data_IF_435927129091
#
_entry.id   IF_435927129091
#
_cell.length_a   1.000
_cell.length_b   1.000
_cell.length_c   1.000
_cell.angle_alpha   90.00
_cell.angle_beta   90.00
_cell.angle_gamma   90.00
#
_symmetry.space_group_name_H-M   'P 1'
#
loop_
_entity.id
_entity.type
_entity.pdbx_description
1 polymer ?
#
# COMPACT_ATOMS: atom_id res chain seq x y z
N UNK A 1 -13.28 28.51 -13.03
CA UNK A 1 -14.01 28.67 -11.14
C UNK A 1 -14.36 27.46 -11.50
N UNK A 2 -13.81 26.51 -10.96
CA UNK A 2 -14.39 25.02 -10.75
C UNK A 2 -14.34 24.73 -9.56
N UNK A 3 -15.72 23.85 -9.63
CA UNK A 3 -15.90 23.56 -8.18
C UNK A 3 -15.00 22.18 -7.03
N UNK A 4 -14.93 22.77 -5.74
CA UNK A 4 -14.19 21.61 -5.05
C UNK A 4 -14.57 20.18 -5.35
N UNK A 5 -13.35 19.44 -5.55
CA UNK A 5 -13.82 17.87 -5.21
C UNK A 5 -15.04 17.64 -4.07
N UNK A 6 -15.98 17.68 -3.89
CA UNK A 6 -16.28 16.81 -2.57
C UNK A 6 -16.83 15.51 -3.01
N UNK A 7 -16.39 14.64 -2.14
CA UNK A 7 -16.40 13.47 -1.36
C UNK A 7 -17.30 13.66 -0.44
N UNK A 8 -18.97 13.12 -1.07
CA UNK A 8 -19.73 12.73 -0.29
C UNK A 8 -19.65 11.38 0.46
N UNK A 9 -19.90 11.27 1.71
CA UNK A 9 -19.74 10.02 2.58
C UNK A 9 -21.59 10.43 2.98
N UNK A 10 -22.12 9.32 2.22
CA UNK A 10 -23.60 9.22 2.96
C UNK A 10 -23.64 8.39 4.13
N UNK A 11 -24.01 9.23 4.85
CA UNK A 11 -24.38 8.77 6.40
C UNK A 11 -25.23 7.91 6.67
N UNK A 12 -25.55 6.33 6.24
CA UNK A 12 -26.42 5.79 6.34
C UNK A 12 -26.67 5.65 7.49
N UNK A 13 -27.93 5.39 8.36
CA UNK A 13 -27.96 5.39 9.43
C UNK A 13 -27.41 3.93 10.22
N UNK A 14 -26.74 4.57 11.55
CA UNK A 14 -25.78 3.56 12.12
C UNK A 14 -26.03 2.77 13.03
N UNK A 15 -26.99 1.78 12.30
CA UNK A 15 -27.03 0.54 13.02
C UNK A 15 -26.74 -0.69 11.71
N UNK A 16 -26.08 -1.96 12.09
CA UNK A 16 -25.35 -2.59 11.74
C UNK A 16 -24.62 -2.97 10.28
N UNK A 17 -23.68 -2.09 10.07
CA UNK A 17 -23.31 -2.57 9.21
C UNK A 17 -21.36 -1.71 9.32
N UNK A 18 -20.37 -2.16 9.23
CA UNK A 18 -19.13 -1.89 9.93
C UNK A 18 -18.45 -1.60 8.43
N UNK A 19 -19.00 -1.25 6.82
CA UNK A 19 -18.41 -0.77 5.94
C UNK A 19 -19.11 0.86 5.35
N UNK A 20 -18.14 1.54 5.36
CA UNK A 20 -18.26 3.34 4.87
C UNK A 20 -18.69 3.06 3.13
N UNK A 21 -19.61 3.27 2.63
CA UNK A 21 -19.56 3.51 1.10
C UNK A 21 -18.45 4.46 0.82
N UNK A 22 -17.64 4.66 -0.35
CA UNK A 22 -16.36 5.66 -0.33
C UNK A 22 -17.54 5.83 -1.85
N UNK A 23 -17.99 6.66 -2.06
CA UNK A 23 -18.92 7.58 -3.25
C UNK A 23 -18.06 8.61 -3.70
N UNK A 24 -17.10 8.42 -4.52
CA UNK A 24 -16.39 9.51 -5.34
C UNK A 24 -17.53 10.12 -6.21
N UNK A 25 -17.90 11.56 -6.12
CA UNK A 25 -18.37 11.87 -7.46
C UNK A 25 -17.28 13.02 -7.94
N UNK A 26 -16.97 12.87 -8.87
CA UNK A 26 -16.09 14.73 -9.24
C UNK A 26 -15.22 13.54 -10.19
N UNK A 27 -14.44 14.84 -11.28
CA UNK A 27 -14.30 14.17 -12.19
C UNK A 27 -12.24 13.97 -12.23
N UNK A 28 -11.99 12.03 -12.64
CA UNK A 28 -10.89 11.97 -12.47
C UNK A 28 -10.46 11.37 -14.51
N UNK A 29 -9.82 11.75 -15.20
CA UNK A 29 -9.72 11.95 -16.39
C UNK A 29 -9.00 10.66 -16.57
N UNK A 30 -9.55 9.43 -18.23
CA UNK A 30 -8.35 8.85 -18.80
C UNK A 30 -7.23 9.81 -19.51
N UNK A 31 -6.05 9.57 -19.57
CA UNK A 31 -5.27 10.24 -20.06
C UNK A 31 -5.24 10.73 -21.55
N UNK A 32 -6.26 10.06 -21.86
CA UNK A 32 -6.48 10.38 -23.17
C UNK A 32 -7.12 12.09 -23.73
N UNK A 33 -7.71 12.20 -22.77
CA UNK A 33 -8.73 13.83 -22.81
C UNK A 33 -8.05 14.83 -21.81
N UNK A 34 -7.01 15.46 -22.54
CA UNK A 34 -6.42 16.92 -21.82
C UNK A 34 -6.98 17.82 -21.71
N UNK A 35 -8.54 17.52 -22.20
CA UNK A 35 -9.64 19.26 -22.34
C UNK A 35 -10.45 18.96 -21.97
N UNK A 36 -10.92 17.73 -21.42
CA UNK A 36 -12.50 17.71 -21.36
C UNK A 36 -12.56 18.00 -19.05
N UNK A 37 -13.83 18.37 -19.13
CA UNK A 37 -14.39 18.16 -17.71
C UNK A 37 -14.86 17.30 -17.03
N UNK A 38 -13.64 16.42 -16.19
CA UNK A 38 -12.95 15.45 -15.77
C UNK A 38 -14.61 14.59 -14.97
N UNK A 39 -15.27 13.62 -15.94
CA UNK A 39 -15.69 12.50 -15.15
C UNK A 39 -15.09 11.63 -14.34
N UNK A 40 -15.27 11.32 -12.64
CA UNK A 40 -15.01 10.21 -11.87
C UNK A 40 -15.77 9.03 -12.11
N UNK A 41 -14.89 8.04 -12.33
CA UNK A 41 -15.16 6.93 -12.39
C UNK A 41 -13.61 6.24 -11.12
N UNK A 42 -13.55 5.89 -10.14
CA UNK A 42 -12.66 5.29 -9.36
C UNK A 42 -12.47 4.10 -10.04
N UNK A 43 -11.46 3.83 -11.02
CA UNK A 43 -10.69 3.01 -11.53
C UNK A 43 -9.76 2.32 -10.43
N UNK A 44 -9.71 0.87 -10.32
CA UNK A 44 -9.33 0.10 -9.58
C UNK A 44 -8.65 -0.66 -10.91
N UNK A 45 -7.31 -1.40 -10.20
CA UNK A 45 -6.75 -1.76 -11.27
C UNK A 45 -6.70 -3.23 -11.11
N UNK A 46 -6.46 -3.86 -12.29
CA UNK A 46 -7.35 -5.42 -12.50
C UNK A 46 -7.83 -6.14 -13.27
N UNK A 47 -8.05 -7.19 -12.86
CA UNK A 47 -9.49 -7.56 -14.05
C UNK A 47 -10.44 -7.55 -13.64
N UNK A 48 -11.82 -7.33 -14.54
CA UNK A 48 -12.88 -7.40 -13.69
C UNK A 48 -13.36 -7.94 -12.75
N UNK A 49 -13.36 -9.12 -12.55
CA UNK A 49 -14.15 -9.30 -11.34
C UNK A 49 -13.09 -9.04 -10.22
N UNK A 50 -12.26 -9.19 -10.35
CA UNK A 50 -11.03 -8.27 -8.77
C UNK A 50 -11.16 -6.97 -8.68
N UNK A 51 -11.78 -6.35 -9.97
CA UNK A 51 -12.27 -4.71 -9.60
C UNK A 51 -13.29 -4.44 -9.28
N UNK A 52 -14.25 -5.54 -9.64
CA UNK A 52 -15.88 -6.23 -8.41
C UNK A 52 -15.77 -6.52 -7.34
N UNK A 53 -14.73 -7.20 -7.11
CA UNK A 53 -14.50 -7.57 -5.64
C UNK A 53 -13.85 -6.72 -4.95
N UNK A 54 -13.35 -5.92 -5.26
CA UNK A 54 -12.11 -5.05 -4.43
C UNK A 54 -13.27 -3.94 -4.20
N UNK A 55 -14.17 -3.26 -4.87
CA UNK A 55 -15.27 -2.50 -4.75
C UNK A 55 -16.28 -3.05 -3.62
N UNK A 56 -16.55 -4.14 -4.17
CA UNK A 56 -17.49 -4.58 -2.47
C UNK A 56 -16.74 -4.54 -1.29
N UNK A 57 -15.65 -5.05 -1.17
CA UNK A 57 -14.85 -5.03 0.01
C UNK A 57 -14.45 -3.28 0.00
N UNK A 58 -14.24 -2.19 -0.11
CA UNK A 58 -14.21 -1.09 -0.30
C UNK A 58 -15.41 -0.59 0.95
N UNK A 59 -16.57 -0.89 -0.23
CA UNK A 59 -17.91 -0.45 -0.01
C UNK A 59 -18.43 -1.12 1.41
N UNK A 60 -18.47 -2.35 1.70
CA UNK A 60 -18.97 -3.20 2.94
C UNK A 60 -17.94 -3.73 3.65
N UNK A 61 -16.62 -3.83 3.28
CA UNK A 61 -15.66 -4.48 4.19
C UNK A 61 -15.98 -5.74 3.89
N UNK A 62 -15.04 -7.07 4.26
CA UNK A 62 -14.88 -8.21 3.88
C UNK A 62 -16.26 -8.67 4.67
N UNK A 63 -17.11 -9.46 3.91
CA UNK A 63 -18.45 -9.65 4.65
C UNK A 63 -17.93 -11.13 4.99
N UNK A 64 -19.14 -11.34 6.40
CA UNK A 64 -18.75 -12.60 6.81
C UNK A 64 -19.45 -13.73 5.34
N UNK A 65 -18.66 -14.99 5.27
CA UNK A 65 -18.30 -16.45 4.19
C UNK A 65 -19.81 -16.30 3.56
N UNK A 66 -19.76 -16.18 2.20
CA UNK A 66 -20.77 -16.07 1.00
C UNK A 66 -21.29 -17.36 1.91
N UNK A 67 -21.67 -18.87 1.97
CA UNK A 67 -22.10 -19.75 2.66
C UNK A 67 -21.73 -21.18 1.79
N UNK A 68 -20.51 -20.70 0.75
CA UNK A 68 -20.31 -21.62 -0.85
C UNK A 68 -19.14 -22.48 0.02
N UNK A 69 -18.37 -22.08 1.66
CA UNK A 69 -16.92 -22.95 2.00
C UNK A 69 -17.34 -23.61 3.30
N UNK A 70 -16.14 -24.34 3.95
CA UNK A 70 -16.61 -24.64 5.23
C UNK A 70 -16.08 -23.97 6.17
N UNK A 71 -16.37 -23.36 7.56
CA UNK A 71 -16.11 -22.68 8.28
C UNK A 71 -14.70 -23.40 9.59
N UNK A 72 -13.76 -23.13 9.13
CA UNK A 72 -12.96 -23.64 10.60
C UNK A 72 -12.43 -22.47 11.74
N UNK A 73 -11.98 -22.82 12.60
CA UNK A 73 -12.05 -22.29 13.72
C UNK A 73 -10.24 -22.91 14.28
N UNK A 74 -9.40 -21.77 14.79
CA UNK A 74 -8.10 -22.44 15.37
C UNK A 74 -7.35 -21.32 16.19
N UNK A 75 -7.22 -21.48 17.54
CA UNK A 75 -6.47 -20.96 18.67
C UNK A 75 -4.94 -21.21 18.37
N UNK A 76 -4.29 -20.46 19.63
CA UNK A 76 -2.99 -20.28 18.82
C UNK A 76 -2.13 -21.91 19.55
N UNK A 77 -2.89 -22.38 20.07
CA UNK A 77 -2.09 -24.10 20.36
C UNK A 77 -2.55 -24.88 19.56
N UNK A 78 -3.42 -24.53 18.62
CA UNK A 78 -3.83 -25.51 17.43
C UNK A 78 -2.83 -25.49 15.65
N UNK A 79 -3.15 -26.54 15.00
CA UNK A 79 -2.14 -26.77 14.20
C UNK A 79 -2.49 -25.70 13.21
N UNK A 80 -2.71 -24.18 12.78
CA UNK A 80 -2.84 -23.08 12.14
C UNK A 80 -2.59 -23.38 10.48
N UNK A 81 -1.19 -24.24 10.92
CA UNK A 81 -0.53 -24.37 9.11
C UNK A 81 -1.17 -25.53 8.69
N UNK A 82 -1.96 -26.95 9.45
CA UNK A 82 -1.84 -27.97 8.89
C UNK A 82 -3.57 -27.13 8.15
N UNK A 83 -4.19 -26.78 8.82
CA UNK A 83 -5.98 -25.76 8.89
C UNK A 83 -5.54 -25.13 7.47
N UNK A 84 -4.70 -24.22 7.07
CA UNK A 84 -4.35 -23.44 6.03
C UNK A 84 -4.11 -24.23 4.61
N UNK A 85 -3.43 -25.23 5.08
CA UNK A 85 -3.17 -26.57 4.16
C UNK A 85 -4.20 -26.99 3.35
N UNK A 86 -5.02 -27.10 4.11
CA UNK A 86 -6.48 -27.68 3.72
C UNK A 86 -7.28 -26.95 3.16
N UNK A 87 -7.59 -25.38 2.80
CA UNK A 87 -8.78 -24.66 2.82
C UNK A 87 -8.80 -24.72 1.46
N UNK A 88 -9.63 -24.80 1.16
CA UNK A 88 -10.43 -24.83 -0.23
C UNK A 88 -11.33 -23.67 -0.79
N UNK A 89 -11.46 -23.10 -2.35
CA UNK A 89 -12.44 -21.81 -2.25
C UNK A 89 -13.43 -22.11 -1.44
N UNK A 90 -13.43 -20.67 -1.08
CA UNK A 90 -14.84 -20.34 -0.37
C UNK A 90 -14.70 -20.77 1.21
N UNK A 91 -13.75 -21.09 1.14
CA UNK A 91 -13.56 -21.89 3.14
C UNK A 91 -13.17 -20.64 3.86
N UNK A 92 -13.45 -21.01 5.26
CA UNK A 92 -13.11 -19.33 6.25
C UNK A 92 -12.08 -20.49 7.18
N UNK A 93 -10.99 -19.82 8.04
CA UNK A 93 -10.66 -19.96 8.78
C UNK A 93 -10.70 -18.90 9.46
N UNK A 94 -11.34 -18.86 10.88
CA UNK A 94 -11.26 -17.90 11.88
C UNK A 94 -10.29 -18.54 12.70
N UNK A 95 -9.37 -17.31 13.20
CA UNK A 95 -8.33 -17.23 14.07
C UNK A 95 -9.08 -16.86 15.43
N UNK A 96 -8.66 -17.57 16.54
CA UNK A 96 -9.68 -17.25 17.63
C UNK A 96 -8.35 -16.45 18.70
N UNK A 97 -8.89 -15.28 19.38
CA UNK A 97 -7.98 -14.16 20.24
C UNK A 97 -6.80 -15.08 21.01
N UNK A 98 -5.87 -14.19 20.74
CA UNK A 98 -4.50 -14.58 21.54
C UNK A 98 -3.28 -14.24 20.83
N UNK A 99 -2.23 -15.17 21.07
CA UNK A 99 -0.74 -14.33 20.67
C UNK A 99 -0.50 -15.68 19.81
N UNK A 100 0.10 -15.73 18.97
CA UNK A 100 0.84 -16.67 17.69
C UNK A 100 2.04 -16.34 17.59
N UNK A 101 3.05 -17.13 18.41
CA UNK A 101 4.65 -16.89 17.75
C UNK A 101 4.89 -17.93 16.74
N UNK A 102 4.16 -17.56 15.23
CA UNK A 102 4.88 -18.68 14.30
C UNK A 102 4.53 -17.63 13.07
N UNK A 103 4.97 -18.40 12.04
CA UNK A 103 5.28 -18.06 10.57
C UNK A 103 4.13 -19.02 10.03
N UNK A 104 3.27 -17.72 8.98
CA UNK A 104 2.50 -18.47 8.09
C UNK A 104 2.99 -18.81 6.83
N UNK A 105 2.65 -19.77 6.10
CA UNK A 105 3.08 -19.95 5.00
C UNK A 105 1.94 -20.35 3.38
N UNK A 106 1.28 -19.15 2.84
CA UNK A 106 0.56 -20.03 1.62
C UNK A 106 0.76 -20.10 0.54
N UNK A 107 1.19 -21.60 -0.14
CA UNK A 107 2.06 -21.91 -0.95
C UNK A 107 0.63 -22.07 -2.20
N UNK A 108 1.33 -22.50 -3.21
CA UNK A 108 0.57 -23.01 -4.74
C UNK A 108 -0.58 -23.52 -4.56
N UNK A 109 -0.44 -24.62 -3.66
CA UNK A 109 -2.02 -25.47 -3.14
C UNK A 109 -3.14 -24.83 -2.46
N UNK A 110 -2.90 -23.66 -1.87
CA UNK A 110 -3.94 -22.91 -1.21
C UNK A 110 -4.81 -21.15 -2.31
N UNK A 111 -5.79 -22.66 -3.23
CA UNK A 111 -6.61 -21.70 -3.91
C UNK A 111 -7.65 -21.93 -4.39
N UNK A 112 -8.44 -20.26 -3.72
CA UNK A 112 -9.19 -20.34 -4.11
C UNK A 112 -9.87 -20.03 -5.43
N UNK A 113 -11.47 -19.37 -5.92
CA UNK A 113 -11.89 -19.00 -6.66
C UNK A 113 -12.45 -17.23 -6.94
N UNK A 114 -12.86 -16.80 -8.34
CA UNK A 114 -13.53 -15.83 -8.42
C UNK A 114 -14.37 -15.39 -7.49
N UNK A 115 -15.42 -16.00 -7.74
CA UNK A 115 -16.71 -16.61 -7.08
C UNK A 115 -16.53 -17.00 -5.54
N UNK A 116 -15.04 -17.14 -5.10
CA UNK A 116 -14.91 -18.10 -3.85
C UNK A 116 -13.54 -18.12 -2.85
N UNK A 117 -13.24 -16.86 -2.30
CA UNK A 117 -12.14 -16.13 -2.00
C UNK A 117 -11.77 -17.28 -0.91
N UNK A 118 -10.75 -17.60 -0.35
CA UNK A 118 -10.31 -17.83 0.88
C UNK A 118 -9.82 -17.06 1.96
N UNK A 119 -11.00 -17.47 2.94
CA UNK A 119 -10.46 -16.22 4.15
C UNK A 119 -9.99 -16.79 5.21
N UNK A 120 -8.65 -15.95 5.55
CA UNK A 120 -8.26 -15.96 7.20
C UNK A 120 -8.13 -14.78 7.66
N UNK A 121 -9.08 -14.62 9.08
CA UNK A 121 -9.81 -13.63 9.48
C UNK A 121 -9.42 -13.92 11.16
N UNK A 122 -9.84 -12.89 11.60
CA UNK A 122 -9.76 -12.85 13.13
C UNK A 122 -11.17 -13.44 13.51
N UNK A 123 -11.45 -14.07 14.25
CA UNK A 123 -12.69 -14.51 14.53
C UNK A 123 -13.72 -13.35 15.33
N UNK A 124 -14.76 -12.80 15.31
CA UNK A 124 -15.37 -11.55 15.46
C UNK A 124 -15.09 -11.09 16.99
N UNK A 125 -14.61 -10.26 17.26
CA UNK A 125 -14.98 -9.22 18.79
C UNK A 125 -13.51 -10.21 19.50
N UNK A 126 -12.19 -10.67 18.55
CA UNK A 126 -11.26 -11.64 19.47
C UNK A 126 -10.22 -10.68 18.90
N UNK A 127 -9.10 -10.53 19.80
CA UNK A 127 -7.89 -9.75 19.12
C UNK A 127 -6.83 -10.76 18.84
N UNK A 128 -6.55 -10.92 17.84
CA UNK A 128 -5.59 -11.54 17.34
C UNK A 128 -4.39 -11.36 17.08
N UNK A 129 -2.99 -11.65 17.63
CA UNK A 129 -1.83 -11.32 17.25
C UNK A 129 -0.60 -12.06 17.05
N UNK A 130 0.23 -11.47 15.56
CA UNK A 130 1.08 -12.96 15.49
C UNK A 130 2.08 -11.94 15.77
N UNK A 131 3.28 -12.45 16.10
CA UNK A 131 4.01 -11.97 16.58
C UNK A 131 5.40 -12.69 16.65
N UNK A 132 5.97 -11.78 16.15
CA UNK A 132 7.87 -12.21 15.88
C UNK A 132 8.54 -11.75 16.62
N UNK A 133 8.54 -11.76 17.69
CA UNK A 133 9.43 -11.44 18.76
C UNK A 133 10.63 -12.53 19.46
N UNK A 134 9.97 -13.48 19.29
CA UNK A 134 10.49 -14.99 19.33
C UNK A 134 11.08 -16.04 18.30
N UNK A 135 10.89 -14.67 16.85
CA UNK A 135 11.16 -15.87 15.91
C UNK A 135 12.29 -15.15 15.02
N UNK A 136 12.68 -14.05 15.59
CA UNK A 136 13.77 -13.36 14.97
C UNK A 136 15.37 -14.08 15.33
N UNK A 137 16.09 -13.91 13.79
CA UNK A 137 17.15 -14.21 13.65
C UNK A 137 17.13 -16.21 13.36
N UNK A 138 16.22 -16.94 13.27
CA UNK A 138 16.09 -17.71 13.19
C UNK A 138 15.50 -18.61 12.12
N UNK A 139 15.34 -17.45 11.24
CA UNK A 139 14.73 -18.13 9.55
C UNK A 139 16.16 -18.12 8.95
N UNK A 140 16.05 -19.34 8.02
CA UNK A 140 17.61 -20.00 6.78
C UNK A 140 16.73 -19.54 5.51
N UNK A 141 15.48 -19.11 5.56
CA UNK A 141 15.00 -18.31 4.73
C UNK A 141 15.79 -17.43 4.12
N UNK A 142 15.86 -17.19 2.53
CA UNK A 142 16.61 -16.57 1.77
C UNK A 142 16.01 -14.53 1.98
N UNK A 143 14.59 -15.10 2.29
CA UNK A 143 13.79 -13.75 2.47
C UNK A 143 13.29 -12.78 3.87
N UNK A 144 14.21 -13.36 4.79
CA UNK A 144 14.28 -13.06 6.38
C UNK A 144 12.98 -13.74 7.06
N UNK A 145 12.59 -13.08 8.25
CA UNK A 145 11.81 -13.74 9.16
C UNK A 145 10.58 -13.16 8.98
N UNK A 146 9.86 -13.57 7.45
CA UNK A 146 8.63 -13.34 6.91
C UNK A 146 7.42 -13.39 7.88
N UNK A 147 6.51 -12.91 8.87
CA UNK A 147 5.58 -13.73 9.40
C UNK A 147 4.88 -14.45 8.53
N UNK A 148 3.73 -13.82 7.46
CA UNK A 148 2.98 -14.22 6.18
C UNK A 148 3.91 -14.10 5.30
N UNK A 149 4.53 -15.41 5.04
CA UNK A 149 4.21 -15.70 3.46
C UNK A 149 3.25 -16.42 2.37
N UNK A 150 3.53 -15.46 1.16
CA UNK A 150 2.33 -16.25 0.12
C UNK A 150 3.27 -16.05 -1.21
N UNK A 151 3.49 -17.88 -1.51
CA UNK A 151 3.85 -18.06 -2.58
C UNK A 151 3.16 -18.61 -3.79
N UNK A 152 2.79 -18.09 -4.61
CA UNK A 152 1.74 -18.78 -5.71
C UNK A 152 0.40 -19.26 -5.57
N UNK A 153 -0.13 -18.88 -4.10
CA UNK A 153 -1.40 -18.66 -4.18
C UNK A 153 -2.17 -17.72 -4.48
N UNK A 154 -3.84 -18.07 -4.77
CA UNK A 154 -4.44 -16.68 -5.42
C UNK A 154 -5.90 -16.97 -4.57
N UNK A 155 -6.58 -16.32 -4.75
CA UNK A 155 -7.50 -15.51 -4.15
C UNK A 155 -7.73 -15.84 -3.15
N UNK A 156 -7.28 -15.12 -2.25
CA UNK A 156 -6.91 -15.14 -0.75
C UNK A 156 -7.43 -14.16 -0.20
N UNK A 157 -7.46 -14.17 0.93
CA UNK A 157 -8.13 -12.86 2.15
C UNK A 157 -7.38 -12.83 3.45
N UNK A 158 -6.76 -11.81 3.84
CA UNK A 158 -6.24 -11.59 4.99
C UNK A 158 -6.77 -10.28 5.88
N UNK A 159 -7.33 -10.52 7.01
CA UNK A 159 -8.14 -9.46 7.89
C UNK A 159 -8.37 -9.62 8.99
N UNK A 160 -8.15 -8.05 9.77
CA UNK A 160 -8.73 -7.91 11.44
C UNK A 160 -8.00 -8.67 12.24
N UNK A 161 -6.73 -9.04 12.07
CA UNK A 161 -5.16 -9.01 13.11
C UNK A 161 -4.25 -8.34 13.27
N UNK A 162 -3.52 -8.85 14.17
CA UNK A 162 -2.06 -7.62 14.43
C UNK A 162 -0.75 -8.41 13.96
N UNK A 163 0.23 -8.01 13.29
CA UNK A 163 1.13 -8.73 12.93
C UNK A 163 2.31 -7.42 13.84
N UNK A 164 2.95 -8.44 14.65
CA UNK A 164 4.35 -6.92 15.66
C UNK A 164 5.54 -7.71 15.48
N UNK A 165 6.58 -7.19 15.88
CA UNK A 165 7.42 -7.29 16.30
C UNK A 165 8.36 -8.48 15.13
N UNK A 166 8.42 -7.95 14.30
CA UNK A 166 9.21 -9.06 13.10
C UNK A 166 10.44 -8.50 13.54
N UNK A 167 11.61 -9.15 13.43
CA UNK A 167 12.83 -8.15 13.57
C UNK A 167 13.69 -9.20 12.91
N UNK A 168 14.97 -8.62 11.91
CA UNK A 168 15.46 -9.06 11.04
C UNK A 168 15.94 -8.46 9.87
N UNK A 169 17.35 -8.78 9.14
CA UNK A 169 17.61 -8.84 7.76
C UNK A 169 16.36 -9.01 7.20
N UNK A 170 15.97 -8.30 6.06
CA UNK A 170 14.76 -8.59 5.14
C UNK A 170 13.48 -8.87 5.60
N UNK A 171 13.01 -8.88 6.99
CA UNK A 171 11.68 -9.20 8.22
C UNK A 171 10.72 -8.52 7.00
N UNK A 172 10.14 -9.12 6.97
CA UNK A 172 8.40 -8.76 6.56
C UNK A 172 7.07 -9.21 7.59
N UNK A 173 6.29 -8.74 8.15
CA UNK A 173 5.04 -9.16 8.69
C UNK A 173 4.29 -9.71 7.47
N UNK A 174 3.92 -8.82 5.98
CA UNK A 174 3.53 -10.01 5.03
C UNK A 174 4.49 -9.97 3.69
N UNK A 175 4.84 -10.94 3.01
CA UNK A 175 5.65 -10.81 2.11
C UNK A 175 4.97 -11.79 1.00
N UNK A 176 4.39 -11.23 -0.39
CA UNK A 176 3.63 -12.24 -1.81
C UNK A 176 5.26 -12.12 -2.72
N UNK A 177 5.03 -13.25 -3.12
CA UNK A 177 5.79 -13.43 -3.59
C UNK A 177 5.57 -14.35 -4.97
N UNK A 178 6.53 -14.49 -5.63
CA UNK A 178 5.60 -15.10 -7.21
C UNK A 178 4.54 -15.65 -7.80
N UNK A 179 3.76 -15.70 -9.20
CA UNK A 179 2.50 -16.09 -9.20
C UNK A 179 1.79 -16.15 -8.20
N UNK A 180 1.64 -15.13 -7.12
CA UNK A 180 0.84 -14.83 -5.89
C UNK A 180 0.03 -13.62 -6.94
N UNK A 181 -1.75 -14.64 -6.93
CA UNK A 181 -2.69 -13.23 -7.24
C UNK A 181 -3.71 -13.52 -6.46
N UNK A 182 -4.92 -12.05 -7.03
CA UNK A 182 -6.08 -12.17 -6.64
C UNK A 182 -6.15 -12.05 -4.98
N UNK A 183 -5.58 -11.44 -4.55
CA UNK A 183 -4.94 -10.91 -3.05
C UNK A 183 -5.59 -9.98 -2.15
N UNK A 184 -6.55 -10.17 -0.94
CA UNK A 184 -7.02 -8.94 -0.22
C UNK A 184 -5.78 -9.21 0.99
N UNK A 185 -5.31 -7.68 1.23
CA UNK A 185 -5.31 -7.83 2.54
C UNK A 185 -5.64 -6.30 3.19
N UNK A 186 -6.46 -6.50 4.38
CA UNK A 186 -7.10 -5.32 4.84
C UNK A 186 -7.31 -5.10 6.40
N UNK A 187 -7.78 -4.46 7.04
CA UNK A 187 -8.06 -4.17 8.03
C UNK A 187 -6.89 -4.72 8.91
N UNK A 188 -5.75 -4.68 8.46
CA UNK A 188 -4.54 -5.33 9.88
C UNK A 188 -3.77 -4.40 10.49
N UNK A 189 -3.28 -4.32 11.74
CA UNK A 189 -2.52 -3.21 12.47
C UNK A 189 -1.30 -4.09 12.44
N UNK A 190 -0.44 -3.30 11.46
CA UNK A 190 1.36 -4.02 11.77
C UNK A 190 2.15 -2.67 12.00
N UNK A 191 3.02 -3.47 13.01
CA UNK A 191 4.03 -2.33 13.65
C UNK A 191 5.28 -2.86 14.20
N UNK A 192 6.15 -2.23 14.84
CA UNK A 192 7.76 -2.59 14.99
C UNK A 192 8.00 -3.69 14.13
N UNK A 193 7.84 -3.32 12.45
CA UNK A 193 8.99 -4.35 11.96
C UNK A 193 10.12 -3.09 11.78
N UNK A 194 11.47 -3.87 12.17
CA UNK A 194 12.44 -3.68 11.96
C UNK A 194 13.68 -4.64 11.87
N UNK A 195 14.65 -3.49 11.15
CA UNK A 195 15.88 -4.21 10.57
C UNK A 195 17.08 -3.94 11.90
N UNK A 196 18.21 -4.65 11.81
CA UNK A 196 18.83 -4.75 12.85
C UNK A 196 19.61 -3.58 12.66
N UNK A 197 19.80 -3.01 11.90
CA UNK A 197 21.18 -2.22 11.67
C UNK A 197 19.80 -1.10 10.26
N UNK A 198 19.21 -0.23 10.77
CA UNK A 198 18.52 0.84 10.05
C UNK A 198 19.18 2.18 9.05
N UNK A 199 20.48 1.73 9.67
CA UNK A 199 22.23 2.79 8.65
C UNK A 199 22.64 1.49 7.56
N UNK A 200 22.24 0.50 7.70
CA UNK A 200 23.08 -0.45 6.64
C UNK A 200 22.31 -0.87 5.22
N UNK A 201 22.85 -0.38 4.04
CA UNK A 201 22.27 -0.85 2.61
C UNK A 201 21.98 -2.04 2.71
N UNK A 202 22.95 -3.42 3.44
CA UNK A 202 22.20 -4.50 3.18
C UNK A 202 21.12 -4.88 4.51
N UNK A 203 20.42 -4.24 5.26
CA UNK A 203 19.69 -4.31 6.33
C UNK A 203 18.51 -3.73 5.59
N UNK A 204 17.22 -4.43 5.10
CA UNK A 204 16.47 -3.95 4.90
C UNK A 204 15.07 -4.69 5.47
N UNK A 205 13.68 -4.36 5.88
CA UNK A 205 12.47 -4.79 6.41
C UNK A 205 11.19 -4.09 5.29
N UNK A 206 10.23 -4.44 5.69
CA UNK A 206 8.95 -4.15 5.32
C UNK A 206 7.80 -4.57 6.40
N UNK A 207 6.91 -3.50 6.07
CA UNK A 207 5.38 -4.11 6.62
C UNK A 207 4.97 -5.49 5.97
N UNK A 208 4.67 -4.51 4.76
CA UNK A 208 4.32 -5.24 3.33
C UNK A 208 5.02 -5.13 2.65
N UNK A 209 5.48 -6.41 1.38
CA UNK A 209 6.61 -6.73 0.50
C UNK A 209 6.12 -7.31 -0.47
N UNK A 210 5.47 -7.02 -1.65
CA UNK A 210 5.36 -7.78 -2.94
C UNK A 210 6.65 -7.88 -3.74
N UNK A 211 7.46 -8.65 -3.54
CA UNK A 211 8.38 -9.04 -4.33
C UNK A 211 8.41 -9.90 -5.50
N UNK A 212 8.16 -9.19 -6.94
CA UNK A 212 7.54 -10.21 -8.31
C UNK A 212 9.63 -10.47 -8.76
N UNK A 213 9.96 -11.45 -8.05
CA UNK A 213 11.16 -12.22 -8.54
C UNK A 213 11.05 -12.55 -9.76
N UNK A 214 11.56 -12.61 -11.00
CA UNK A 214 11.73 -13.87 -11.88
C UNK A 214 10.82 -14.02 -13.11
N UNK A 215 10.02 -14.43 -13.40
CA UNK A 215 9.23 -14.72 -14.29
C UNK A 215 7.75 -14.57 -14.09
N UNK A 216 7.47 -14.98 -13.43
CA UNK A 216 5.95 -14.90 -12.43
C UNK A 216 5.38 -13.91 -11.89
N UNK A 217 4.34 -13.22 -12.41
CA UNK A 217 4.20 -11.72 -12.25
C UNK A 217 3.20 -12.23 -10.80
N UNK A 218 3.44 -11.11 -9.84
CA UNK A 218 2.52 -10.83 -8.57
C UNK A 218 1.51 -9.49 -9.21
N UNK A 219 0.16 -10.38 -9.15
CA UNK A 219 -0.75 -9.65 -9.86
C UNK A 219 -2.27 -9.02 -9.53
N UNK A 220 -3.13 -8.58 -9.21
CA UNK A 220 -4.42 -8.34 -8.66
C UNK A 220 -4.42 -8.17 -7.48
N UNK A 221 -3.66 -6.96 -6.57
CA UNK A 221 -3.56 -7.05 -5.25
C UNK A 221 -4.38 -5.84 -4.37
N UNK A 222 -4.97 -6.25 -3.51
CA UNK A 222 -5.75 -5.09 -2.86
C UNK A 222 -5.07 -4.88 -1.39
N UNK A 223 -4.71 -3.74 -0.97
CA UNK A 223 -4.38 -3.62 0.49
C UNK A 223 -5.37 -1.90 0.82
N UNK A 224 -5.81 -2.75 1.84
CA UNK A 224 -7.01 -1.93 2.33
C UNK A 224 -7.30 -1.51 3.63
N UNK A 225 -7.34 -0.33 3.88
CA UNK A 225 -7.25 0.37 5.14
C UNK A 225 -6.08 -0.63 6.64
N UNK A 226 -5.46 -0.70 5.95
CA UNK A 226 -4.17 -1.31 7.19
C UNK A 226 -3.82 0.01 8.10
N UNK A 227 -3.32 -0.53 9.40
CA UNK A 227 -2.89 0.79 9.88
C UNK A 227 -1.35 -0.09 10.24
N UNK A 228 -0.21 1.02 9.70
CA UNK A 228 1.19 0.41 9.65
C UNK A 228 1.82 1.84 10.33
N UNK A 229 2.32 1.13 11.61
CA UNK A 229 2.80 2.22 12.28
C UNK A 229 4.39 1.80 13.09
N UNK A 230 5.26 2.98 13.38
CA UNK A 230 6.80 2.35 14.20
C UNK A 230 7.60 1.09 13.46
N UNK A 231 7.98 1.67 12.02
CA UNK A 231 8.26 0.36 11.01
C UNK A 231 9.87 1.13 10.96
N UNK A 232 10.90 0.58 11.29
CA UNK A 232 12.23 1.02 10.91
C UNK A 232 12.80 -0.29 10.10
N UNK A 233 12.54 0.66 8.65
CA UNK A 233 12.65 -0.21 7.46
C UNK A 233 13.97 -0.15 7.11
N UNK A 234 15.02 0.75 7.51
CA UNK A 234 16.47 0.58 7.20
C UNK A 234 16.53 1.38 5.21
N UNK A 235 17.04 0.95 4.10
CA UNK A 235 16.69 1.34 2.88
C UNK A 235 15.61 0.47 2.36
N UNK A 236 14.42 0.61 2.85
CA UNK A 236 13.86 -0.36 2.16
C UNK A 236 12.41 0.72 2.72
N UNK A 237 11.22 0.03 2.46
CA UNK A 237 9.80 1.17 2.46
C UNK A 237 9.10 -0.05 3.56
N UNK A 238 8.28 0.96 4.14
CA UNK A 238 6.84 0.28 4.80
C UNK A 238 5.97 -0.76 4.18
N UNK A 239 5.34 0.05 2.47
CA UNK A 239 4.62 -1.03 1.56
C UNK A 239 5.59 -0.55 0.15
N UNK A 240 6.33 -2.19 0.01
CA UNK A 240 6.95 -1.85 -1.42
C UNK A 240 6.45 -2.87 -2.34
N UNK A 241 6.33 -2.19 -3.52
CA UNK A 241 5.78 -3.07 -4.48
C UNK A 241 7.19 -3.00 -5.56
N UNK A 242 7.92 -4.32 -5.86
CA UNK A 242 8.75 -4.34 -6.63
C UNK A 242 9.03 -5.31 -7.19
N UNK A 243 9.78 -4.75 -8.70
CA UNK A 243 10.19 -6.03 -9.86
C UNK A 243 8.78 -6.00 -10.74
N UNK A 244 8.28 -7.79 -10.57
CA UNK A 244 7.37 -8.28 -11.33
C UNK A 244 6.02 -8.23 -11.14
N UNK A 245 5.76 -6.82 -10.71
CA UNK A 245 4.29 -7.08 -10.18
C UNK A 245 3.43 -6.16 -10.73
N UNK A 246 2.52 -6.51 -11.29
CA UNK A 246 1.20 -5.62 -11.98
C UNK A 246 -0.43 -5.80 -11.31
N UNK A 247 -1.46 -4.08 -11.96
CA UNK A 247 -2.38 -3.94 -10.72
C UNK A 247 -2.47 -4.56 -9.11
N UNK A 248 -1.78 -3.24 -8.77
CA UNK A 248 -1.94 -3.07 -6.95
C UNK A 248 -2.93 -1.71 -7.18
N UNK A 249 -3.68 -2.41 -5.72
CA UNK A 249 -4.39 -1.35 -5.37
C UNK A 249 -4.17 -0.65 -4.11
N UNK A 250 -4.00 0.19 -3.45
CA UNK A 250 -3.37 0.62 -2.09
C UNK A 250 -4.11 1.82 -1.68
N UNK A 251 -5.11 1.10 -0.90
CA UNK A 251 -6.43 2.40 -0.77
C UNK A 251 -6.54 2.49 0.98
N UNK A 252 -6.78 3.63 1.38
CA UNK A 252 -7.32 3.84 2.57
C UNK A 252 -6.12 3.51 3.61
N UNK A 253 -5.55 3.33 3.63
CA UNK A 253 -3.70 2.70 5.04
C UNK A 253 -3.97 3.90 5.20
N UNK A 254 -3.34 3.86 6.63
CA UNK A 254 -2.55 4.61 7.66
C UNK A 254 -1.12 4.06 7.92
N UNK A 255 -0.48 4.97 7.81
CA UNK A 255 1.13 4.47 7.98
C UNK A 255 1.75 6.09 8.74
N UNK A 256 2.08 5.65 9.41
CA UNK A 256 2.95 6.66 10.70
C UNK A 256 4.16 6.16 11.33
N UNK A 257 4.95 7.48 11.35
CA UNK A 257 6.27 6.71 11.84
C UNK A 257 7.51 5.72 11.14
N UNK A 258 6.99 5.70 9.80
CA UNK A 258 7.31 5.22 9.07
C UNK A 258 9.07 5.43 8.68
N UNK A 259 9.92 4.45 8.76
CA UNK A 259 11.26 4.89 8.57
C UNK A 259 11.34 4.92 6.87
N UNK A 260 12.31 5.75 6.26
CA UNK A 260 12.63 6.27 4.82
C UNK A 260 11.57 6.19 3.83
N UNK A 261 10.70 5.15 3.40
CA UNK A 261 9.92 5.74 2.42
C UNK A 261 8.40 4.65 3.06
N UNK A 262 7.06 5.15 2.77
CA UNK A 262 5.65 4.79 3.45
C UNK A 262 6.00 3.88 1.88
N UNK A 263 5.42 4.25 1.22
CA UNK A 263 4.79 3.48 -0.14
C UNK A 263 5.60 3.50 -1.30
N UNK A 264 5.61 2.53 -1.85
CA UNK A 264 7.19 2.58 -2.85
C UNK A 264 6.53 1.65 -4.19
N UNK A 265 7.11 2.21 -5.37
CA UNK A 265 6.83 1.21 -6.30
C UNK A 265 8.50 1.42 -7.02
N UNK A 266 9.46 0.33 -6.84
CA UNK A 266 10.47 -0.22 -7.12
C UNK A 266 10.69 -0.95 -8.41
N UNK A 267 11.16 -0.32 -9.04
CA UNK A 267 12.09 -1.16 -10.26
C UNK A 267 13.06 -0.96 -11.21
N UNK A 268 13.57 -1.98 -11.73
CA UNK A 268 15.15 -2.07 -12.80
C UNK A 268 15.80 -2.49 -12.16
N UNK A 269 16.32 -3.19 -10.33
CA UNK A 269 17.16 -3.24 -9.48
C UNK A 269 17.85 -5.00 -10.25
N UNK A 270 17.29 -5.28 -10.96
CA UNK A 270 17.89 -6.64 -11.27
C UNK A 270 17.20 -7.80 -10.89
N UNK A 271 15.95 -7.69 -9.91
CA UNK A 271 15.44 -8.72 -9.66
C UNK A 271 14.63 -9.85 -10.33
N UNK A 272 14.33 -8.96 -11.68
CA UNK A 272 13.51 -9.74 -12.48
C UNK A 272 13.86 -9.56 -13.92
N UNK A 273 13.45 -10.39 -15.27
CA UNK A 273 14.00 -10.32 -16.34
C UNK A 273 14.00 -8.89 -16.32
N UNK A 274 14.65 -8.00 -17.42
CA UNK A 274 14.67 -6.47 -17.89
C UNK A 274 13.21 -6.53 -18.40
N UNK A 275 12.62 -7.29 -18.88
CA UNK A 275 11.65 -6.97 -19.72
C UNK A 275 10.08 -6.59 -18.46
N UNK A 276 10.43 -7.60 -17.39
CA UNK A 276 9.59 -7.14 -16.42
C UNK A 276 9.95 -6.62 -14.91
N UNK A 277 10.91 -6.64 -15.08
CA UNK A 277 11.59 -6.01 -13.57
C UNK A 277 11.12 -4.76 -13.34
N UNK A 278 9.94 -4.23 -13.34
CA UNK A 278 9.23 -3.52 -12.44
C UNK A 278 7.55 -3.40 -12.46
N UNK A 279 7.14 -2.46 -11.88
CA UNK A 279 5.89 -2.82 -11.33
C UNK A 279 4.80 -1.66 -12.04
N UNK A 280 3.65 -2.52 -12.90
CA UNK A 280 2.89 -1.64 -13.77
C UNK A 280 1.34 -1.65 -13.09
N UNK A 281 1.06 -0.42 -13.12
CA UNK A 281 -0.67 -0.60 -13.28
C UNK A 281 -0.99 -0.20 -11.80
N UNK A 282 -0.80 0.33 -11.07
CA UNK A 282 -0.82 1.01 -9.67
C UNK A 282 -1.66 1.92 -9.14
N UNK A 283 -2.12 1.68 -8.32
CA UNK A 283 -2.95 2.87 -7.90
C UNK A 283 -3.08 2.91 -6.62
N UNK A 284 -2.69 4.19 -5.85
CA UNK A 284 -2.79 4.50 -4.63
C UNK A 284 -3.37 5.93 -3.55
N UNK A 285 -4.56 5.43 -3.52
CA UNK A 285 -5.37 5.98 -3.16
C UNK A 285 -6.09 6.71 -2.08
N UNK A 286 -6.37 7.61 -1.30
CA UNK A 286 -6.76 8.11 0.04
C UNK A 286 -5.92 7.73 1.13
N UNK A 287 -4.64 7.12 1.33
CA UNK A 287 -4.05 6.88 2.12
C UNK A 287 -3.31 7.95 3.04
N UNK A 288 -3.23 7.95 4.01
CA UNK A 288 -2.70 8.80 5.22
C UNK A 288 -1.14 8.51 5.07
N UNK A 289 -0.10 9.22 5.17
CA UNK A 289 1.07 9.16 5.81
C UNK A 289 1.38 10.36 6.25
N UNK A 290 1.89 10.00 7.70
CA UNK A 290 2.58 10.72 8.78
C UNK A 290 3.76 10.61 9.49
N UNK A 291 4.70 11.45 10.03
CA UNK A 291 6.23 11.37 10.28
C UNK A 291 6.95 10.13 9.80
N UNK A 292 7.05 9.93 8.18
CA UNK A 292 7.63 9.13 7.64
C UNK A 292 9.25 10.06 7.34
N UNK A 293 10.04 9.59 7.50
CA UNK A 293 11.78 10.50 8.07
C UNK A 293 12.64 9.02 8.06
N UNK A 294 13.60 9.72 6.62
CA UNK A 294 14.75 9.06 6.17
C UNK A 294 16.07 9.20 7.23
N UNK A 295 16.19 8.58 8.59
CA UNK A 295 17.37 9.13 9.48
C UNK A 295 18.63 9.21 8.48
N UNK A 296 19.03 8.85 7.15
CA UNK A 296 20.10 9.11 6.34
C UNK A 296 20.37 9.66 5.41
N UNK A 297 19.18 10.31 4.79
CA UNK A 297 19.42 10.76 3.76
C UNK A 297 17.71 11.54 3.74
N UNK A 298 17.24 11.86 2.52
CA UNK A 298 16.15 13.04 2.60
C UNK A 298 15.33 11.64 1.61
N UNK A 299 14.27 11.53 2.50
CA UNK A 299 13.44 10.60 1.86
C UNK A 299 11.84 10.98 1.25
N UNK A 300 11.07 10.76 0.20
CA UNK A 300 9.78 11.22 -0.17
C UNK A 300 8.85 9.84 0.42
N UNK A 301 7.87 10.14 1.18
CA UNK A 301 7.09 9.46 1.94
C UNK A 301 6.06 8.57 0.99
N UNK A 302 5.92 9.06 0.03
CA UNK A 302 4.96 8.23 -1.63
C UNK A 302 6.42 8.31 -2.81
N UNK A 303 6.91 6.88 -3.48
CA UNK A 303 7.74 7.27 -4.30
C UNK A 303 7.45 6.50 -5.25
N UNK A 304 7.49 6.82 -6.95
CA UNK A 304 7.21 5.72 -7.85
C UNK A 304 8.50 6.01 -8.76
N UNK A 305 9.43 5.24 -8.56
CA UNK A 305 10.77 4.89 -9.18
C UNK A 305 10.47 3.65 -9.75
N UNK A 306 11.33 3.64 -11.22
CA UNK A 306 11.07 2.86 -12.69
C UNK A 306 9.85 1.91 -12.71
N UNK A 307 9.03 2.64 -12.01
CA UNK A 307 7.58 2.36 -12.76
C UNK A 307 6.81 2.40 -13.77
N UNK A 308 5.78 2.30 -14.30
CA UNK A 308 4.87 2.55 -15.38
C UNK A 308 3.13 2.90 -15.19
N UNK A 309 2.64 3.85 -15.52
CA UNK A 309 1.15 3.68 -15.46
C UNK A 309 0.84 3.55 -13.71
N UNK A 310 1.00 3.84 -12.83
CA UNK A 310 0.45 4.37 -11.03
C UNK A 310 -0.06 5.71 -11.21
N UNK A 311 -0.97 6.18 -9.98
CA UNK A 311 -1.53 7.10 -9.95
C UNK A 311 -1.43 7.29 -8.10
N UNK A 312 -1.13 8.00 -8.02
CA UNK A 312 -1.09 8.76 -6.75
C UNK A 312 -1.93 9.97 -6.36
N UNK A 313 -3.40 9.39 -6.13
CA UNK A 313 -4.67 10.41 -5.91
C UNK A 313 -5.65 10.37 -4.55
N UNK A 314 -5.50 11.55 -3.74
CA UNK A 314 -6.36 11.88 -3.09
C UNK A 314 -5.44 11.32 -1.88
N UNK A 315 -3.85 11.33 -1.81
CA UNK A 315 -3.34 10.35 -0.52
C UNK A 315 -3.21 12.18 0.34
N UNK A 316 -2.99 11.89 1.71
CA UNK A 316 -2.63 12.71 2.52
C UNK A 316 -1.32 12.85 3.30
N UNK A 317 0.06 13.44 3.07
CA UNK A 317 1.57 13.70 3.14
C UNK A 317 1.70 14.33 4.22
N UNK A 318 1.79 14.23 6.11
CA UNK A 318 2.02 14.83 6.94
C UNK A 318 3.56 14.96 7.39
N UNK A 319 4.00 16.03 7.88
CA UNK A 319 5.02 15.78 8.72
C UNK A 319 6.14 15.00 8.42
N UNK A 320 6.40 15.16 6.97
CA UNK A 320 7.17 14.11 6.11
C UNK A 320 8.44 14.38 5.83
N UNK A 321 10.03 14.20 5.34
CA UNK A 321 11.08 14.85 4.66
C UNK A 321 10.78 15.54 3.38
N UNK A 322 10.16 14.42 2.55
CA UNK A 322 9.51 14.65 1.30
C UNK A 322 7.86 14.14 1.23
N UNK A 323 6.89 14.88 0.12
CA UNK A 323 5.52 14.30 -0.20
C UNK A 323 5.76 13.43 -1.00
N UNK A 324 5.47 13.74 -2.13
CA UNK A 324 5.77 12.65 -3.55
C UNK A 324 6.74 12.53 -4.53
N UNK A 325 7.11 11.58 -4.39
CA UNK A 325 8.78 11.16 -5.76
C UNK A 325 7.92 10.55 -6.39
N UNK A 326 8.68 11.14 -8.40
CA UNK A 326 8.43 10.37 -9.05
C UNK A 326 10.05 10.08 -10.16
N UNK A 327 10.93 9.23 -9.64
CA UNK A 327 12.17 9.22 -9.64
C UNK A 327 12.76 7.99 -10.77
N UNK A 328 13.46 7.68 -11.50
CA UNK A 328 13.95 6.43 -11.19
C UNK A 328 16.00 6.37 -11.23
N UNK A 329 16.00 5.61 -10.21
CA UNK A 329 17.37 5.93 -9.62
C UNK A 329 18.11 4.55 -11.07
N UNK A 330 17.48 3.53 -10.93
CA UNK A 330 18.18 2.22 -11.61
C UNK A 330 17.70 2.90 -13.31
N UNK A 331 18.78 2.27 -14.10
CA UNK A 331 18.72 2.25 -15.60
C UNK A 331 17.45 1.74 -16.08
N UNK A 332 16.39 2.61 -17.02
CA UNK A 332 15.28 2.26 -17.14
C UNK A 332 14.45 3.83 -17.38
N UNK A 333 13.37 3.32 -17.20
CA UNK A 333 12.25 4.85 -17.18
C UNK A 333 10.87 4.95 -16.08
N UNK A 334 10.99 5.83 -15.09
CA UNK A 334 9.77 5.98 -14.83
C UNK A 334 8.47 6.58 -15.89
N UNK A 335 7.69 6.11 -15.91
CA UNK A 335 6.38 6.88 -16.82
C UNK A 335 4.96 6.60 -16.55
N UNK A 336 4.21 7.91 -17.37
CA UNK A 336 2.58 7.66 -17.44
C UNK A 336 2.27 7.65 -15.89
N UNK A 337 2.77 8.50 -15.04
CA UNK A 337 2.38 8.58 -13.82
C UNK A 337 1.31 9.89 -13.33
N UNK A 338 0.49 9.77 -12.38
CA UNK A 338 -0.32 11.04 -12.17
C UNK A 338 -0.56 11.11 -10.32
N UNK A 339 -0.36 12.37 -9.92
CA UNK A 339 -0.16 13.07 -8.90
C UNK A 339 -1.31 14.19 -8.60
N UNK A 340 -2.08 13.22 -8.17
CA UNK A 340 -3.21 14.45 -8.58
C UNK A 340 -4.27 14.70 -7.05
N UNK A 341 -4.91 15.72 -6.80
CA UNK A 341 -5.63 16.18 -5.47
C UNK A 341 -4.95 15.62 -4.34
N UNK A 342 -3.80 15.24 -4.12
CA UNK A 342 -3.01 14.70 -2.68
C UNK A 342 -3.04 16.50 -2.11
N UNK A 343 -3.34 16.02 -0.71
CA UNK A 343 -2.70 17.26 0.45
C UNK A 343 -1.17 16.57 0.67
N UNK A 344 -0.05 17.86 0.67
CA UNK A 344 0.75 17.20 1.10
C UNK A 344 1.70 19.22 1.92
N UNK A 345 1.68 18.49 3.24
CA UNK A 345 1.80 19.27 4.33
C UNK A 345 3.02 19.13 5.16
N UNK A 346 4.05 20.15 5.63
CA UNK A 346 4.94 19.65 6.21
C UNK A 346 5.97 19.17 5.78
N UNK A 347 6.44 18.97 4.38
CA UNK A 347 7.37 18.31 3.66
C UNK A 347 8.34 18.82 3.56
N UNK A 348 9.63 18.74 4.18
CA UNK A 348 10.32 19.43 4.46
C UNK A 348 11.45 19.39 2.89
N UNK A 349 11.98 18.87 2.34
CA UNK A 349 12.12 18.89 0.99
C UNK A 349 11.09 19.38 -0.26
N UNK A 350 10.44 18.53 -0.58
CA UNK A 350 9.21 19.33 -1.08
C UNK A 350 7.77 18.34 -1.04
N UNK A 351 6.92 19.73 -1.77
CA UNK A 351 5.32 18.51 -1.93
C UNK A 351 5.71 17.09 -3.39
N UNK A 352 6.02 17.78 -4.05
CA UNK A 352 6.59 16.54 -4.91
C UNK A 352 8.13 16.60 -5.31
N UNK A 353 8.49 15.61 -5.99
CA UNK A 353 9.72 15.66 -6.52
C UNK A 353 9.69 14.91 -8.10
N UNK A 354 10.66 15.26 -9.08
CA UNK A 354 10.25 14.78 -10.45
C UNK A 354 11.86 14.65 -11.01
N UNK A 355 12.33 13.48 -11.34
CA UNK A 355 13.59 12.86 -11.27
C UNK A 355 14.11 12.53 -10.26
N UNK A 356 15.11 11.82 -10.44
CA UNK A 356 16.02 11.37 -9.36
C UNK A 356 17.69 12.12 -9.26
N UNK A 357 17.97 12.79 -8.41
CA UNK A 357 19.37 13.37 -9.04
C UNK A 357 20.40 12.16 -8.54
N UNK A 358 21.12 12.13 -9.69
CA UNK A 358 22.22 11.01 -9.67
C UNK A 358 21.58 9.52 -10.01
N UNK A 359 20.60 9.67 -10.26
CA UNK A 359 19.73 8.43 -10.97
C UNK A 359 20.32 8.29 -12.21
N UNK A 360 20.00 6.98 -13.10
CA UNK A 360 20.71 6.69 -14.14
C UNK A 360 19.70 6.73 -15.26
N UNK A 361 18.25 6.51 -14.51
CA UNK A 361 17.17 5.90 -15.23
C UNK A 361 16.48 7.65 -15.53
N UNK A 362 15.23 7.49 -16.44
CA UNK A 362 14.42 8.10 -16.90
C UNK A 362 13.08 8.84 -16.93
N UNK A 363 12.62 10.09 -16.10
CA UNK A 363 11.34 9.96 -15.81
C UNK A 363 10.57 11.02 -17.19
N UNK A 364 9.97 10.75 -17.48
CA UNK A 364 8.93 11.27 -18.05
C UNK A 364 7.26 10.84 -18.57
N UNK A 365 6.51 11.85 -19.04
CA UNK A 365 4.90 11.54 -19.20
C UNK A 365 4.05 11.43 -17.78
N UNK A 366 4.59 12.89 -17.17
CA UNK A 366 3.90 12.49 -15.51
C UNK A 366 2.78 13.88 -15.60
N UNK A 367 2.09 13.86 -15.11
CA UNK A 367 0.79 14.89 -14.45
C UNK A 367 0.69 15.07 -12.96
N UNK A 368 0.67 16.16 -12.81
CA UNK A 368 0.90 16.45 -11.63
C UNK A 368 0.16 17.72 -11.38
N UNK A 369 -1.83 17.47 -10.73
CA UNK A 369 -2.47 18.23 -10.84
C UNK A 369 -3.22 18.51 -9.48
N UNK A 370 -3.76 19.49 -9.37
CA UNK A 370 -5.03 19.62 -8.50
C UNK A 370 -4.57 19.93 -7.07
N UNK A 371 -3.14 19.19 -6.82
CA UNK A 371 -2.58 19.00 -5.17
C UNK A 371 -2.75 20.61 -4.63
N UNK A 372 -2.68 19.77 -3.34
CA UNK A 372 -2.91 21.08 -2.30
C UNK A 372 -1.36 21.00 -1.23
N UNK A 373 -0.88 22.42 -1.24
CA UNK A 373 0.46 22.27 -0.47
C UNK A 373 0.60 23.42 0.57
N UNK A 374 0.78 22.97 1.88
CA UNK A 374 1.30 24.10 2.65
C UNK A 374 2.52 23.80 3.92
N UNK A 375 3.22 24.68 4.04
CA UNK A 375 4.40 24.49 4.32
C UNK A 375 5.56 23.62 4.14
N UNK A 376 6.06 23.57 2.84
CA UNK A 376 6.32 22.63 1.89
C UNK A 376 7.93 23.22 1.36
N UNK A 377 9.09 22.25 0.94
CA UNK A 377 10.33 23.13 0.59
C UNK A 377 11.42 23.59 1.09
N UNK A 378 11.16 23.71 2.49
CA UNK A 378 11.95 24.55 3.15
C UNK A 378 13.49 24.13 3.39
N UNK A 379 13.95 22.65 2.85
CA UNK A 379 14.98 22.44 2.61
C UNK A 379 15.64 22.88 1.56
N UNK A 380 14.90 22.71 0.36
CA UNK A 380 14.84 23.03 -1.06
C UNK A 380 14.94 25.03 -1.66
N UNK A 381 14.79 25.46 -0.64
CA UNK A 381 14.44 26.88 -1.30
C UNK A 381 13.08 27.32 -1.22
N UNK A 382 12.15 26.66 -0.74
CA UNK A 382 10.75 26.72 -0.85
C UNK A 382 9.83 26.33 -2.08
N UNK A 383 10.94 25.35 -3.22
CA UNK A 383 10.20 25.04 -3.74
C UNK A 383 9.32 24.01 -3.78
N UNK A 384 7.71 23.79 -4.18
CA UNK A 384 6.64 23.32 -3.65
C UNK A 384 7.40 21.97 -4.91
N UNK A 385 7.65 21.82 -5.88
CA UNK A 385 7.76 20.99 -6.93
C UNK A 385 9.08 21.35 -7.37
N UNK A 386 9.85 20.23 -7.38
CA UNK A 386 11.29 20.05 -7.59
C UNK A 386 11.75 19.32 -8.79
N UNK A 387 12.34 19.59 -10.24
CA UNK A 387 12.47 18.88 -11.43
C UNK A 387 13.99 18.73 -12.04
N UNK A 388 14.56 17.38 -11.52
CA UNK A 388 15.82 16.77 -11.55
C UNK A 388 15.76 15.98 -13.07
N UNK A 389 15.86 17.02 -14.18
CA UNK A 389 15.84 16.51 -15.43
C UNK A 389 14.17 15.36 -16.37
N UNK A 390 13.38 15.53 -15.43
CA UNK A 390 11.92 14.53 -16.03
C UNK A 390 11.55 15.53 -17.07
N UNK A 391 10.50 15.08 -18.14
CA UNK A 391 10.87 15.48 -19.48
C UNK A 391 8.76 14.89 -19.37
N UNK A 392 8.18 15.64 -20.51
CA UNK A 392 6.84 15.79 -20.87
C UNK A 392 5.67 15.92 -19.33
N UNK A 393 6.20 16.87 -18.86
CA UNK A 393 5.73 17.00 -17.41
C UNK A 393 4.35 17.84 -18.01
N UNK A 394 3.40 18.15 -17.07
CA UNK A 394 2.36 18.38 -17.23
C UNK A 394 1.62 19.13 -15.82
N UNK A 395 2.16 20.10 -15.36
CA UNK A 395 1.46 20.54 -13.74
C UNK A 395 0.61 21.88 -14.39
N UNK A 396 -0.15 21.52 -13.42
CA UNK A 396 -1.69 23.07 -13.33
C UNK A 396 -2.41 22.45 -12.38
N UNK A 397 -3.42 23.93 -11.81
CA UNK A 397 -3.98 23.69 -11.06
C UNK A 397 -3.76 23.00 -9.22
N UNK A 398 -2.59 23.34 -9.24
CA UNK A 398 -1.97 23.11 -7.81
C UNK A 398 -1.86 24.26 -7.36
N UNK A 399 -1.91 24.27 -6.17
CA UNK A 399 -2.12 25.37 -5.29
C UNK A 399 -1.47 25.46 -3.64
N UNK A 400 -1.17 26.57 -3.25
CA UNK A 400 -0.93 26.47 -1.58
C UNK A 400 -2.52 27.02 -1.00
N UNK A 401 -2.27 26.28 0.29
CA UNK A 401 -3.35 26.92 1.44
C UNK A 401 -2.88 27.48 2.44
N UNK A 402 -3.13 28.95 3.02
CA UNK A 402 -2.61 29.72 3.65
C UNK A 402 -3.47 29.38 5.24
N UNK A 403 -4.03 29.08 5.34
CA UNK A 403 -5.02 28.90 6.63
C UNK A 403 -5.40 27.57 6.94
N UNK A 404 -5.67 27.19 8.17
CA UNK A 404 -6.20 25.66 8.76
C UNK A 404 -7.71 25.66 8.21
N UNK A 405 -8.49 26.27 8.30
CA UNK A 405 -9.87 25.90 7.82
C UNK A 405 -9.69 25.62 6.40
N UNK A 406 -9.01 25.60 5.32
CA UNK A 406 -8.61 25.23 4.28
C UNK A 406 -8.12 23.52 4.35
N UNK A 407 -7.50 23.17 5.47
CA UNK A 407 -6.96 21.35 5.69
C UNK A 407 -8.40 21.01 6.25
N UNK A 408 -9.69 21.17 6.37
CA UNK A 408 -10.59 20.38 6.53
C UNK A 408 -11.10 19.67 4.99
N UNK A 409 -10.13 18.25 4.94
CA UNK A 409 -10.52 17.74 4.14
C UNK A 409 -11.75 17.12 4.73
N UNK A 410 -13.14 16.78 3.75
CA UNK A 410 -13.70 16.06 4.23
C UNK A 410 -13.51 14.19 4.36
N UNK A 411 -12.41 13.99 4.20
CA UNK A 411 -11.77 12.86 3.52
C UNK A 411 -11.30 11.84 4.31
N UNK A 412 -11.08 11.78 5.61
CA UNK A 412 -10.36 10.62 6.52
C UNK A 412 -10.43 11.01 8.24
N UNK A 413 -10.47 12.36 8.07
CA UNK A 413 -10.20 13.15 9.88
C UNK A 413 -11.30 11.94 10.61
N UNK A 414 -12.13 11.62 10.39
CA UNK A 414 -13.37 10.41 11.39
C UNK A 414 -13.18 9.19 11.09
N UNK A 415 -12.41 8.51 11.27
CA UNK A 415 -12.07 7.21 10.92
C UNK A 415 -11.35 6.61 12.39
N UNK A 416 -12.07 7.01 13.34
CA UNK A 416 -11.66 6.28 14.38
C UNK A 416 -11.92 4.66 14.43
N UNK A 417 -10.71 4.12 14.80
CA UNK A 417 -10.73 2.85 14.30
C UNK A 417 -11.50 2.04 15.87
N UNK A 418 -12.44 1.27 15.27
CA UNK A 418 -13.53 0.82 15.69
C UNK A 418 -12.72 -0.24 16.99
N UNK A 419 -11.59 -1.06 16.49
CA UNK A 419 -10.55 -1.55 17.46
C UNK A 419 -10.11 -1.33 18.29
N UNK A 420 -10.11 0.07 18.59
CA UNK A 420 -9.25 0.90 19.87
C UNK A 420 -10.33 1.23 21.06
N UNK A 421 -11.25 1.00 20.77
CA UNK A 421 -12.15 0.71 22.34
C UNK A 421 -12.83 -0.55 22.49
#
# INVERSE_FOLDING_TARGET
MFAPVELLFSAGSLAESKGFPISISGPLSTRAEASAPWKHEYYLRGDEAFQAHSRQIIETGITAPSGQGEVYYAGPSDDVQGIINMLGPGDTLYLRGGVYSRKIRLYSGVQGREDAYITIAAAPGEEVVFDGSGLNGHDQDQDGPSMFWLYGCGYVQLTGFEVRDAHGRDASAILLEPGTHHVVVSDLTIHNITTPSPKSEDHCCNAILLMGRGGSTISNVLLFRNNIYDCKTGWSEAISVAANVSSVNIVANQLTNTGNIAICFAGNYGNAPSSVDHPVHGLVFGNIVTDCHCGYDTGFAIYADGTQDVDFICNTVRDCDGGIEVGAEESGSTHTILVANNLLVNCAEAAVGLGTPGGSGHVRDVTVYGNRYRNVGWLSGGASILRFGASGVNSYDNYYIDNDEDMDLPFFDTYENPALH
#
